data_IF_833470844131
#
_entry.id   IF_833470844131
#
_cell.length_a   1.000
_cell.length_b   1.000
_cell.length_c   1.000
_cell.angle_alpha   90.00
_cell.angle_beta   90.00
_cell.angle_gamma   90.00
#
_symmetry.space_group_name_H-M   'P 1'
#
loop_
_entity.id
_entity.type
_entity.pdbx_description
1 polymer ?
#
# COMPACT_ATOMS: atom_id res chain seq x y z
N UNK A 1 37.43 -25.93 -13.69
CA UNK A 1 36.07 -24.89 -13.76
C UNK A 1 36.05 -23.39 -14.05
N UNK A 2 35.48 -23.31 -14.85
CA UNK A 2 34.98 -22.02 -15.37
C UNK A 2 33.99 -21.72 -14.35
N UNK A 3 33.98 -20.29 -13.62
CA UNK A 3 32.85 -19.97 -13.06
C UNK A 3 32.12 -19.20 -13.92
N UNK A 4 31.25 -19.67 -14.37
CA UNK A 4 29.91 -19.10 -15.21
C UNK A 4 29.53 -17.87 -13.82
N UNK A 5 29.94 -16.68 -14.50
CA UNK A 5 29.93 -15.44 -13.64
C UNK A 5 28.54 -15.07 -14.03
N UNK A 6 27.31 -15.49 -13.48
CA UNK A 6 25.77 -15.14 -13.56
C UNK A 6 26.13 -13.19 -13.70
N UNK A 7 24.95 -13.07 -14.81
CA UNK A 7 24.87 -11.44 -15.27
C UNK A 7 24.44 -10.92 -13.15
N UNK A 8 24.76 -9.66 -12.95
CA UNK A 8 24.21 -8.96 -11.87
C UNK A 8 22.52 -9.14 -11.80
N UNK A 9 22.06 -9.39 -10.63
CA UNK A 9 21.00 -9.45 -11.05
C UNK A 9 19.95 -8.08 -10.15
N UNK A 10 19.02 -7.76 -10.64
CA UNK A 10 18.77 -6.45 -10.04
C UNK A 10 17.33 -7.38 -8.66
N UNK A 11 17.15 -6.27 -7.80
CA UNK A 11 16.69 -6.45 -6.16
C UNK A 11 15.45 -7.18 -6.87
N UNK A 12 14.65 -6.95 -7.63
CA UNK A 12 13.23 -8.58 -8.46
C UNK A 12 13.51 -9.43 -8.93
N UNK A 13 14.63 -9.44 -9.29
CA UNK A 13 15.42 -10.83 -9.83
C UNK A 13 15.82 -10.84 -8.37
N UNK A 14 16.55 -10.92 -7.31
CA UNK A 14 16.84 -11.40 -6.55
C UNK A 14 15.81 -12.21 -5.38
N UNK A 15 14.65 -11.28 -5.56
CA UNK A 15 13.65 -11.84 -4.50
C UNK A 15 12.73 -12.68 -5.14
N UNK A 16 12.56 -12.58 -6.25
CA UNK A 16 12.00 -13.94 -7.48
C UNK A 16 12.98 -14.99 -7.25
N UNK A 17 14.20 -14.93 -7.29
CA UNK A 17 15.21 -15.95 -7.43
C UNK A 17 14.79 -17.16 -6.17
N UNK A 18 14.82 -16.35 -4.83
CA UNK A 18 14.85 -16.54 -3.65
C UNK A 18 13.69 -17.42 -3.59
N UNK A 19 12.70 -17.13 -3.67
CA UNK A 19 11.20 -17.75 -3.95
C UNK A 19 10.94 -19.27 -5.22
N UNK A 20 11.71 -18.95 -5.67
CA UNK A 20 11.52 -19.69 -7.22
C UNK A 20 11.69 -20.96 -6.41
N UNK A 21 10.08 -21.76 -7.12
CA UNK A 21 9.85 -23.44 -6.97
C UNK A 21 10.23 -24.24 -8.07
N UNK A 22 9.55 -23.79 -9.19
CA UNK A 22 9.75 -23.82 -10.58
C UNK A 22 9.76 -23.07 -11.60
N UNK A 23 10.25 -23.10 -13.23
CA UNK A 23 9.81 -22.54 -14.26
C UNK A 23 11.07 -21.29 -14.21
N UNK A 24 11.30 -20.67 -15.14
CA UNK A 24 12.62 -20.02 -15.79
C UNK A 24 12.01 -18.22 -15.75
N UNK A 25 13.22 -17.60 -14.90
CA UNK A 25 13.16 -15.90 -14.91
C UNK A 25 13.03 -15.31 -16.33
N UNK A 26 12.42 -15.27 -17.00
CA UNK A 26 12.30 -14.81 -18.17
C UNK A 26 10.99 -14.16 -18.44
N UNK A 27 11.12 -13.05 -19.09
CA UNK A 27 9.67 -12.57 -19.38
C UNK A 27 8.43 -13.14 -19.49
N UNK A 28 7.16 -13.24 -19.57
CA UNK A 28 6.15 -14.12 -20.10
C UNK A 28 5.89 -15.52 -20.07
N UNK A 29 7.49 -16.32 -19.61
CA UNK A 29 7.47 -17.56 -19.00
C UNK A 29 6.68 -17.82 -17.46
N UNK A 30 6.29 -18.88 -17.58
CA UNK A 30 5.22 -19.37 -16.32
C UNK A 30 6.29 -19.90 -14.76
N UNK A 31 6.19 -19.05 -14.17
CA UNK A 31 7.30 -18.88 -12.59
C UNK A 31 5.93 -19.63 -11.51
N UNK A 32 6.28 -20.32 -10.84
CA UNK A 32 5.93 -20.93 -9.70
C UNK A 32 6.83 -20.43 -8.66
N UNK A 33 5.79 -19.63 -7.59
CA UNK A 33 6.43 -18.88 -6.40
C UNK A 33 6.32 -19.45 -5.05
N UNK A 34 6.92 -19.64 -3.76
CA UNK A 34 6.76 -19.46 -2.71
C UNK A 34 6.29 -18.57 -2.16
N UNK A 35 5.35 -18.59 -1.06
CA UNK A 35 4.97 -17.23 -0.69
C UNK A 35 5.08 -17.66 0.86
N UNK A 36 5.74 -16.44 1.50
CA UNK A 36 5.93 -16.46 2.86
C UNK A 36 5.05 -16.21 3.97
N UNK A 37 4.25 -15.16 3.69
CA UNK A 37 3.41 -14.75 4.47
C UNK A 37 1.84 -13.93 3.70
N UNK A 38 0.70 -14.00 4.11
CA UNK A 38 -0.41 -14.03 3.73
C UNK A 38 -1.68 -12.78 4.45
N UNK A 39 -1.75 -11.75 3.36
CA UNK A 39 -2.74 -10.81 4.30
C UNK A 39 -4.37 -10.61 3.40
N UNK A 40 -5.04 -10.92 4.24
CA UNK A 40 -6.85 -10.99 4.25
C UNK A 40 -7.27 -9.74 4.81
N UNK A 41 -8.16 -9.23 4.04
CA UNK A 41 -8.81 -7.93 4.58
C UNK A 41 -10.33 -8.47 4.26
N UNK A 42 -11.60 -8.01 5.06
CA UNK A 42 -12.65 -8.42 5.43
C UNK A 42 -13.74 -8.67 4.18
N UNK A 43 -13.19 -7.83 3.11
CA UNK A 43 -14.38 -8.05 2.21
C UNK A 43 -14.31 -9.62 1.39
N UNK A 44 -12.90 -10.47 1.44
CA UNK A 44 -12.62 -11.28 0.73
C UNK A 44 -12.52 -12.46 1.75
N UNK A 45 -11.65 -11.98 3.06
CA UNK A 45 -11.69 -12.65 3.52
C UNK A 45 -12.63 -13.90 4.00
N UNK A 46 -13.77 -14.10 3.87
CA UNK A 46 -14.81 -15.13 4.04
C UNK A 46 -15.33 -15.58 2.97
N UNK A 47 -14.78 -15.54 2.13
CA UNK A 47 -14.46 -16.40 0.86
C UNK A 47 -13.03 -17.38 0.84
N UNK A 48 -12.19 -16.73 1.22
CA UNK A 48 -11.28 -17.39 1.57
C UNK A 48 -10.99 -18.79 2.30
N UNK A 49 -11.49 -18.20 3.39
CA UNK A 49 -11.87 -18.98 5.23
C UNK A 49 -12.81 -20.32 4.40
N UNK A 50 -13.63 -20.06 4.01
CA UNK A 50 -14.52 -21.15 3.27
C UNK A 50 -13.91 -21.97 2.07
N UNK A 51 -12.88 -21.30 1.40
CA UNK A 51 -11.94 -22.33 0.79
C UNK A 51 -11.34 -23.05 1.36
N UNK A 52 -10.57 -22.78 2.43
CA UNK A 52 -9.44 -23.31 3.36
C UNK A 52 -10.34 -24.49 3.85
N UNK A 53 -11.71 -24.32 4.20
CA UNK A 53 -12.76 -25.38 5.06
C UNK A 53 -12.99 -26.58 3.66
N UNK A 54 -13.16 -25.63 3.05
CA UNK A 54 -13.38 -26.71 1.59
C UNK A 54 -12.56 -28.27 1.09
N UNK A 55 -11.19 -26.89 1.48
CA UNK A 55 -9.79 -27.98 0.95
C UNK A 55 -9.70 -28.66 2.44
N UNK A 56 -10.07 -29.17 3.63
CA UNK A 56 -10.06 -29.57 4.37
C UNK A 56 -8.74 -29.62 5.23
N UNK A 57 -8.26 -27.80 5.03
CA UNK A 57 -6.91 -27.97 6.00
C UNK A 57 -6.97 -27.53 7.58
N UNK A 58 -6.86 -27.68 8.40
CA UNK A 58 -5.98 -27.65 9.41
C UNK A 58 -5.66 -26.68 10.00
N UNK A 59 -4.69 -26.41 9.37
CA UNK A 59 -3.69 -24.76 9.47
C UNK A 59 -3.33 -24.30 8.33
N UNK A 60 -3.01 -23.13 8.46
CA UNK A 60 -2.46 -22.19 7.01
C UNK A 60 -0.84 -22.52 7.09
N UNK A 61 -0.26 -22.78 6.44
CA UNK A 61 1.44 -22.85 5.90
C UNK A 61 2.23 -21.81 5.75
N UNK A 62 1.71 -20.23 5.60
CA UNK A 62 2.23 -19.27 5.82
C UNK A 62 1.93 -18.33 6.95
N UNK A 63 3.27 -17.95 7.53
CA UNK A 63 3.30 -17.40 8.49
C UNK A 63 3.84 -16.05 8.19
N UNK A 64 3.65 -14.82 9.46
CA UNK A 64 2.49 -14.82 9.18
C UNK A 64 1.11 -14.75 8.31
N UNK A 65 0.00 -15.25 8.85
CA UNK A 65 -1.21 -15.10 8.11
C UNK A 65 -1.69 -13.85 9.16
N UNK A 66 -2.33 -13.28 8.79
CA UNK A 66 -3.16 -12.68 9.04
C UNK A 66 -4.61 -11.64 8.69
N UNK A 67 -5.59 -11.96 8.99
CA UNK A 67 -7.06 -11.26 8.78
C UNK A 67 -7.32 -9.67 9.30
N UNK A 68 -7.34 -8.90 8.35
CA UNK A 68 -7.74 -7.63 8.73
C UNK A 68 -9.54 -7.08 9.18
N UNK A 69 -9.71 -6.86 9.16
CA UNK A 69 -10.97 -5.66 9.30
C UNK A 69 -11.24 -4.25 9.22
N UNK A 70 -10.87 -4.09 8.09
CA UNK A 70 -10.56 -2.65 7.70
C UNK A 70 -11.42 -2.05 6.60
N UNK A 71 -12.09 -2.66 6.26
CA UNK A 71 -13.41 -2.23 5.36
C UNK A 71 -14.74 -2.53 6.33
N UNK A 72 -14.86 -3.16 6.41
CA UNK A 72 -16.89 -3.10 6.96
C UNK A 72 -16.59 -2.62 8.16
N UNK A 73 -16.11 -1.72 8.79
CA UNK A 73 -16.20 -0.60 10.04
C UNK A 73 -17.30 -0.09 10.41
N UNK A 74 -18.37 0.45 9.15
CA UNK A 74 -19.62 0.64 9.28
C UNK A 74 -20.41 0.02 9.27
N UNK A 75 -20.79 -0.96 10.76
CA UNK A 75 -21.87 -1.96 10.54
C UNK A 75 -23.46 -1.57 10.41
N UNK A 76 -24.36 -1.40 9.07
CA UNK A 76 -25.39 -0.95 8.76
C UNK A 76 -26.67 -2.12 9.24
N UNK A 77 -26.11 -3.15 9.48
CA UNK A 77 -27.26 -4.17 9.79
C UNK A 77 -25.87 -5.39 10.36
N UNK A 78 -26.95 -6.36 11.17
CA UNK A 78 -26.72 -7.38 11.82
C UNK A 78 -25.03 -8.37 10.82
N UNK A 79 -25.80 -8.71 9.60
CA UNK A 79 -24.94 -9.35 8.87
C UNK A 79 -23.25 -9.22 8.60
N UNK A 80 -22.74 -7.56 8.78
CA UNK A 80 -21.40 -7.34 9.08
C UNK A 80 -21.13 -7.78 10.32
N UNK A 81 -21.38 -7.68 11.73
CA UNK A 81 -21.24 -8.19 12.87
C UNK A 81 -21.16 -9.21 12.98
N UNK A 82 -21.76 -10.68 12.24
CA UNK A 82 -21.86 -11.68 12.10
C UNK A 82 -20.27 -11.87 10.97
N UNK A 83 -20.24 -11.76 10.19
CA UNK A 83 -18.99 -11.40 9.64
C UNK A 83 -17.73 -11.32 10.37
N UNK A 84 -17.91 -10.75 10.76
CA UNK A 84 -16.89 -10.43 12.10
C UNK A 84 -16.44 -11.43 12.60
N UNK A 85 -17.83 -11.92 13.37
CA UNK A 85 -17.37 -13.06 14.37
C UNK A 85 -17.10 -14.19 13.37
N UNK A 86 -18.08 -14.71 12.26
CA UNK A 86 -17.43 -15.62 11.52
C UNK A 86 -15.50 -15.86 11.34
N UNK A 87 -15.44 -15.02 10.78
CA UNK A 87 -13.56 -14.24 10.65
C UNK A 87 -12.80 -14.76 11.73
N UNK A 88 -13.31 -14.01 12.75
CA UNK A 88 -12.28 -14.56 14.19
C UNK A 88 -12.73 -15.59 14.42
N UNK A 89 -13.40 -16.57 14.44
CA UNK A 89 -13.61 -17.85 14.60
C UNK A 89 -13.23 -18.64 13.89
N UNK A 90 -12.67 -18.40 12.12
CA UNK A 90 -11.61 -19.50 11.29
C UNK A 90 -10.90 -19.17 11.53
N UNK A 91 -10.34 -17.37 12.05
CA UNK A 91 -8.83 -17.64 12.29
C UNK A 91 -8.56 -18.23 13.20
N UNK A 92 -9.13 -18.45 14.68
CA UNK A 92 -9.08 -19.93 15.70
C UNK A 92 -8.68 -20.89 15.22
N UNK A 93 -9.49 -21.48 14.11
CA UNK A 93 -9.59 -22.60 13.60
C UNK A 93 -8.29 -22.83 12.77
N UNK A 94 -8.05 -22.03 12.03
CA UNK A 94 -7.01 -21.84 10.88
C UNK A 94 -5.46 -21.75 11.71
N UNK A 95 -5.39 -20.91 12.69
CA UNK A 95 -4.29 -20.34 13.35
C UNK A 95 -3.76 -19.24 12.50
N UNK A 96 -4.74 -18.46 12.28
CA UNK A 96 -4.73 -16.85 11.47
C UNK A 96 -4.32 -15.69 12.73
N UNK A 97 -3.87 -14.93 12.60
CA UNK A 97 -3.50 -14.07 12.75
C UNK A 97 -5.15 -12.68 12.98
N UNK A 98 -5.73 -12.75 14.05
CA UNK A 98 -7.04 -11.63 13.75
C UNK A 98 -6.81 -10.11 14.43
N UNK A 99 -7.02 -9.37 13.37
CA UNK A 99 -6.67 -7.77 13.15
C UNK A 99 -7.82 -7.04 13.36
N UNK A 100 -8.62 -7.00 14.50
CA UNK A 100 -10.33 -6.44 15.01
C UNK A 100 -10.46 -5.44 13.91
N UNK A 101 -11.92 -4.31 14.37
CA UNK A 101 -12.40 -3.17 13.83
C UNK A 101 -11.58 -2.04 14.74
N UNK A 102 -11.08 -1.24 13.55
CA UNK A 102 -9.92 0.25 14.44
C UNK A 102 -8.72 -0.01 14.82
N UNK A 103 -8.43 -1.17 14.58
CA UNK A 103 -6.93 -1.15 14.30
C UNK A 103 -6.05 -0.39 13.28
N UNK A 104 -6.65 -0.74 12.42
CA UNK A 104 -6.31 0.58 11.00
C UNK A 104 -6.18 -0.58 9.86
N UNK A 105 -5.74 0.08 8.81
CA UNK A 105 -5.83 -0.24 7.45
C UNK A 105 -4.68 -1.17 7.64
N UNK A 106 -5.06 -2.70 7.01
CA UNK A 106 -4.09 -3.80 6.52
C UNK A 106 -2.76 -3.23 6.08
N UNK A 107 -2.28 -2.78 5.09
CA UNK A 107 -1.61 -2.63 4.27
C UNK A 107 -0.17 -1.99 5.41
N UNK A 108 -0.67 -1.08 6.05
CA UNK A 108 0.34 0.11 6.86
C UNK A 108 0.76 -0.67 8.11
N UNK A 109 -0.34 -1.77 8.63
CA UNK A 109 -0.38 -1.73 10.03
C UNK A 109 0.23 -3.82 9.64
N UNK A 110 0.38 -4.50 8.04
CA UNK A 110 1.35 -5.26 8.21
C UNK A 110 2.91 -5.09 8.16
N UNK A 111 2.74 -3.99 7.66
CA UNK A 111 4.31 -3.06 7.53
C UNK A 111 4.80 -3.27 8.80
N UNK A 112 3.37 -2.30 9.57
CA UNK A 112 4.24 -1.96 11.21
C UNK A 112 5.01 -3.29 12.08
N UNK A 113 4.29 -4.60 12.11
CA UNK A 113 4.34 -5.48 12.63
C UNK A 113 4.63 -6.45 12.33
N UNK A 114 4.51 -7.05 10.94
CA UNK A 114 4.48 -8.19 10.27
C UNK A 114 6.17 -8.24 9.24
N UNK A 115 5.83 -7.07 8.72
CA UNK A 115 6.66 -6.82 7.07
C UNK A 115 7.82 -6.75 7.40
N UNK A 116 8.88 -8.16 6.60
CA UNK A 116 10.07 -8.30 6.83
C UNK A 116 10.74 -7.99 5.38
N UNK A 117 11.68 -7.49 5.21
CA UNK A 117 12.81 -7.30 4.27
C UNK A 117 12.96 -8.79 3.57
N UNK A 118 13.14 -8.87 2.29
CA UNK A 118 13.48 -9.88 1.49
C UNK A 118 12.36 -11.32 1.46
N UNK A 119 11.14 -11.03 2.40
CA UNK A 119 9.68 -12.19 2.46
C UNK A 119 9.06 -11.80 1.56
N UNK A 120 8.42 -12.66 0.96
CA UNK A 120 6.82 -12.95 -0.03
C UNK A 120 6.18 -12.66 0.49
N UNK A 121 4.90 -11.54 0.73
CA UNK A 121 3.71 -11.61 0.95
C UNK A 121 2.78 -11.52 -0.44
N UNK A 122 1.57 -12.55 0.31
CA UNK A 122 0.52 -12.49 -0.75
C UNK A 122 -0.97 -12.07 -0.36
N UNK A 123 -1.65 -11.48 -0.71
CA UNK A 123 -2.57 -10.96 -0.54
C UNK A 123 -3.85 -10.80 -1.67
N UNK A 124 -5.13 -10.71 -0.79
CA UNK A 124 -6.83 -10.95 -1.29
C UNK A 124 -7.06 -9.10 -1.29
N UNK A 125 -6.25 -8.58 -1.85
CA UNK A 125 -6.16 -6.68 -2.06
C UNK A 125 -5.06 -6.21 -2.57
N UNK A 126 -5.48 -5.73 -4.17
CA UNK A 126 -5.03 -5.00 -5.14
C UNK A 126 -3.46 -4.65 -4.08
N UNK A 127 -3.52 -3.48 -3.44
CA UNK A 127 -2.77 -2.73 -2.82
C UNK A 127 -1.75 -3.74 -1.62
N UNK A 128 -1.68 -4.68 -1.92
CA UNK A 128 -0.99 -5.49 -0.91
C UNK A 128 0.26 -5.42 -1.64
N UNK A 129 0.81 -4.91 -2.93
CA UNK A 129 2.13 -4.10 -3.58
C UNK A 129 3.00 -3.05 -2.48
N UNK A 130 1.57 -2.58 -1.71
CA UNK A 130 2.34 -1.38 -0.61
C UNK A 130 3.46 -2.01 0.16
N UNK A 131 3.65 -3.32 0.62
CA UNK A 131 4.70 -4.18 1.11
C UNK A 131 6.08 -3.97 0.60
N UNK A 132 6.01 -3.46 -0.44
CA UNK A 132 7.54 -3.78 -1.15
C UNK A 132 8.12 -2.38 -1.21
N UNK A 133 7.64 -1.55 -0.70
CA UNK A 133 7.96 0.11 -0.22
C UNK A 133 9.13 -0.80 1.42
N UNK A 134 9.23 -1.98 2.12
CA UNK A 134 9.99 -2.73 3.10
C UNK A 134 11.33 -3.52 2.04
N UNK A 135 11.23 -3.91 0.99
CA UNK A 135 12.01 -4.33 0.22
C UNK A 135 11.49 -5.95 -0.06
N UNK A 136 9.73 -6.07 0.31
CA UNK A 136 9.17 -7.25 -0.11
C UNK A 136 8.80 -7.71 -1.18
N UNK A 137 8.56 -9.26 -1.92
CA UNK A 137 8.00 -9.07 -2.90
C UNK A 137 6.66 -9.49 -2.59
N UNK A 138 6.17 -8.34 -2.95
CA UNK A 138 4.29 -8.72 -2.68
C UNK A 138 3.27 -8.26 -3.32
N UNK A 139 2.48 -9.44 -3.66
CA UNK A 139 1.50 -9.70 -4.29
C UNK A 139 -0.13 -9.61 -4.44
N UNK A 140 -0.63 -8.48 -5.23
CA UNK A 140 -2.26 -9.05 -4.77
C UNK A 140 -2.63 -10.18 -6.08
N UNK A 141 -3.72 -10.97 -5.56
CA UNK A 141 -4.16 -12.30 -6.19
C UNK A 141 -5.85 -12.59 -5.77
N UNK A 142 -6.54 -13.15 -6.62
CA UNK A 142 -7.74 -13.74 -6.03
C UNK A 142 -7.82 -14.21 -4.70
N UNK A 143 -8.81 -14.81 -4.59
CA UNK A 143 -9.06 -15.70 -3.19
C UNK A 143 -8.85 -16.56 -3.25
N UNK A 144 -9.34 -17.38 -4.27
CA UNK A 144 -8.68 -18.58 -4.41
C UNK A 144 -6.85 -19.35 -4.58
N UNK A 145 -6.52 -18.48 -5.07
CA UNK A 145 -5.09 -18.33 -5.61
C UNK A 145 -4.21 -17.83 -3.89
N UNK A 146 -5.05 -17.15 -3.12
CA UNK A 146 -4.26 -16.68 -1.70
C UNK A 146 -4.61 -18.09 -0.67
N UNK A 147 -5.85 -18.37 -1.17
CA UNK A 147 -5.93 -19.65 -0.28
C UNK A 147 -5.00 -20.90 -0.85
N UNK A 148 -4.73 -20.56 -1.92
CA UNK A 148 -3.69 -22.30 -2.32
C UNK A 148 -2.49 -22.03 -1.46
N UNK A 149 -1.83 -20.41 -1.91
CA UNK A 149 -1.05 -20.07 -0.80
C UNK A 149 -0.71 -20.25 0.82
N UNK A 150 -1.91 -19.98 1.21
CA UNK A 150 -2.07 -20.44 2.41
C UNK A 150 -2.29 -21.78 3.06
N UNK A 151 -2.20 -22.43 1.93
CA UNK A 151 -2.09 -24.34 1.84
C UNK A 151 -1.25 -24.60 1.68
N UNK A 152 -0.18 -23.91 1.51
CA UNK A 152 1.36 -24.23 1.07
C UNK A 152 1.71 -24.67 -0.64
N UNK A 153 0.95 -24.53 -1.67
CA UNK A 153 1.02 -24.44 -2.91
C UNK A 153 1.98 -23.28 -3.44
N UNK A 154 2.45 -23.09 -4.31
CA UNK A 154 2.93 -22.23 -5.15
C UNK A 154 1.90 -21.35 -5.43
N UNK A 155 2.01 -20.12 -6.17
CA UNK A 155 1.57 -18.95 -6.57
C UNK A 155 2.13 -19.11 -8.09
N UNK A 156 1.36 -19.04 -8.80
CA UNK A 156 2.13 -19.11 -10.22
C UNK A 156 1.54 -17.92 -10.97
N UNK A 157 2.18 -17.76 -11.80
CA UNK A 157 2.28 -16.51 -12.70
C UNK A 157 3.18 -16.30 -13.45
N UNK A 158 2.77 -15.46 -14.78
CA UNK A 158 3.99 -15.17 -15.77
C UNK A 158 4.97 -14.16 -15.46
N UNK A 159 6.22 -14.76 -15.27
CA UNK A 159 7.23 -13.92 -15.35
C UNK A 159 6.90 -11.92 -15.82
N UNK A 160 6.77 -11.22 -14.90
CA UNK A 160 6.39 -10.31 -15.35
C UNK A 160 7.87 -9.22 -16.23
N UNK A 161 7.57 -8.10 -17.19
CA UNK A 161 9.04 -7.04 -17.23
C UNK A 161 9.40 -6.62 -15.84
N UNK A 162 10.48 -5.98 -15.80
CA UNK A 162 11.30 -5.34 -14.99
C UNK A 162 11.35 -3.72 -15.06
N UNK A 163 10.42 -3.07 -14.93
CA UNK A 163 10.42 -1.36 -15.08
C UNK A 163 11.28 -0.99 -14.07
N UNK A 164 13.03 -0.95 -14.29
CA UNK A 164 13.94 0.40 -13.58
C UNK A 164 13.10 1.49 -13.41
N UNK A 165 13.11 2.09 -12.31
CA UNK A 165 12.83 3.47 -12.35
C UNK A 165 13.59 4.47 -11.47
N UNK A 166 14.47 4.80 -12.20
CA UNK A 166 15.59 5.90 -11.10
C UNK A 166 14.92 7.32 -10.42
N UNK A 167 15.34 7.60 -9.18
CA UNK A 167 15.12 8.43 -8.92
C UNK A 167 16.10 9.40 -8.71
N UNK A 168 16.02 10.62 -8.87
CA UNK A 168 16.81 11.77 -8.81
C UNK A 168 16.85 12.95 -7.98
N UNK A 169 17.45 13.52 -7.28
CA UNK A 169 17.11 14.66 -6.59
C UNK A 169 16.15 14.40 -5.10
N UNK A 170 15.60 15.22 -5.18
CA UNK A 170 14.47 15.14 -3.86
C UNK A 170 13.42 15.70 -3.90
N UNK A 171 12.60 16.05 -2.86
CA UNK A 171 11.35 16.63 -3.14
C UNK A 171 11.39 17.73 -2.74
N UNK A 172 10.57 18.68 -3.63
CA UNK A 172 10.93 20.08 -2.97
C UNK A 172 10.01 20.56 -1.84
N UNK A 173 9.82 21.66 -1.24
CA UNK A 173 9.03 22.17 -0.61
C UNK A 173 7.09 22.01 -1.22
N UNK A 174 6.42 21.36 -0.62
CA UNK A 174 4.53 21.23 -1.22
C UNK A 174 4.67 20.40 -1.57
N UNK A 175 5.88 19.42 -2.20
CA UNK A 175 5.48 18.30 -3.09
C UNK A 175 5.74 16.82 -1.78
N UNK A 176 4.42 16.60 -2.32
CA UNK A 176 4.78 15.19 -1.50
C UNK A 176 5.20 13.96 -2.14
N UNK A 177 5.28 12.51 -1.99
CA UNK A 177 5.60 11.41 -2.82
C UNK A 177 4.17 10.59 -3.19
N UNK A 178 3.08 11.42 -2.75
CA UNK A 178 1.99 11.09 -4.08
C UNK A 178 1.79 12.01 -5.15
N UNK A 179 3.05 12.93 -5.39
CA UNK A 179 3.16 13.49 -6.40
C UNK A 179 4.02 12.88 -7.67
N UNK A 180 5.31 12.15 -7.07
CA UNK A 180 5.90 11.21 -7.70
C UNK A 180 5.03 10.25 -8.26
N UNK A 181 4.66 9.61 -7.57
CA UNK A 181 3.54 8.34 -8.48
C UNK A 181 2.80 8.83 -9.31
N UNK A 182 2.15 10.21 -8.85
CA UNK A 182 1.15 11.12 -9.79
C UNK A 182 1.12 11.53 -11.38
N UNK A 183 2.86 11.94 -11.30
CA UNK A 183 3.64 11.79 -12.56
C UNK A 183 4.01 10.46 -13.57
N UNK A 184 4.27 9.54 -12.50
CA UNK A 184 4.20 8.27 -13.42
C UNK A 184 2.73 7.68 -13.74
N UNK A 185 1.72 7.95 -12.79
CA UNK A 185 0.14 7.68 -13.62
C UNK A 185 0.66 8.35 -15.00
N UNK A 186 0.30 9.58 -14.83
CA UNK A 186 0.63 10.55 -16.07
C UNK A 186 0.68 10.33 -17.32
N UNK A 187 2.32 9.78 -16.95
CA UNK A 187 3.14 9.24 -18.22
C UNK A 187 2.50 8.01 -18.78
N UNK A 188 2.06 7.00 -17.77
CA UNK A 188 2.25 5.55 -17.93
C UNK A 188 0.48 5.10 -18.39
N UNK A 189 -0.43 6.00 -17.64
CA UNK A 189 -2.22 5.84 -17.68
C UNK A 189 -1.90 4.30 -16.48
N UNK A 190 -3.46 4.26 -16.33
CA UNK A 190 -3.68 3.11 -15.69
C UNK A 190 -3.23 1.51 -15.87
N UNK A 191 -2.95 1.59 -17.43
CA UNK A 191 -2.99 -0.10 -17.68
C UNK A 191 -1.38 0.08 -18.37
N UNK A 192 -0.28 1.27 -18.35
CA UNK A 192 0.98 0.94 -19.17
C UNK A 192 2.05 -0.02 -18.25
N UNK A 193 1.44 -0.20 -16.86
CA UNK A 193 2.62 -1.31 -16.41
C UNK A 193 1.64 -2.64 -15.85
N UNK A 194 1.09 -3.18 -16.87
CA UNK A 194 0.36 -4.37 -16.69
C UNK A 194 1.69 -4.90 -17.14
N UNK A 195 1.70 -6.45 -16.17
CA UNK A 195 2.09 -7.40 -16.52
C UNK A 195 3.60 -7.21 -16.13
N UNK A 196 3.96 -6.20 -15.32
CA UNK A 196 5.49 -5.24 -15.23
C UNK A 196 5.61 -4.98 -13.47
N UNK A 197 6.84 -5.32 -12.90
CA UNK A 197 7.15 -4.90 -11.36
C UNK A 197 7.95 -3.47 -11.98
N UNK A 198 7.58 -2.42 -10.94
CA UNK A 198 8.37 -1.36 -10.47
C UNK A 198 9.23 -1.58 -9.56
N UNK A 199 10.44 -1.82 -10.11
CA UNK A 199 11.93 -1.39 -9.17
C UNK A 199 12.61 -0.03 -9.03
N UNK A 200 12.33 0.48 -7.86
CA UNK A 200 12.90 1.99 -7.66
C UNK A 200 14.19 2.26 -6.99
N UNK A 201 15.30 2.53 -7.63
CA UNK A 201 16.51 2.81 -7.43
C UNK A 201 17.21 4.35 -7.56
N UNK A 202 18.12 3.94 -7.06
CA UNK A 202 19.17 5.51 -7.70
C UNK A 202 19.29 6.64 -6.15
N UNK A 203 19.72 7.54 -6.53
CA UNK A 203 20.13 8.33 -5.00
C UNK A 203 18.99 9.06 -4.63
N UNK A 204 17.98 9.34 -5.06
CA UNK A 204 17.20 9.52 -4.96
C UNK A 204 15.95 9.04 -4.15
N UNK A 205 16.26 7.61 -4.03
CA UNK A 205 15.11 6.65 -2.66
C UNK A 205 16.00 7.11 -1.34
N UNK A 206 17.06 7.48 -1.22
CA UNK A 206 17.43 7.70 -0.08
C UNK A 206 16.41 9.04 0.47
N UNK A 207 16.07 9.46 0.16
CA UNK A 207 15.36 11.10 0.47
C UNK A 207 14.02 10.72 1.09
N UNK A 208 13.25 9.74 0.22
CA UNK A 208 12.03 8.81 0.88
C UNK A 208 12.10 8.56 2.23
N UNK A 209 11.21 8.43 3.07
CA UNK A 209 10.80 7.40 4.41
C UNK A 209 10.51 6.46 3.69
N UNK A 210 9.82 5.88 4.71
CA UNK A 210 9.22 4.21 3.93
C UNK A 210 7.79 4.27 3.72
N UNK A 211 7.32 5.35 4.35
CA UNK A 211 5.92 5.89 4.71
C UNK A 211 5.67 6.54 3.06
N UNK A 212 6.76 7.19 2.92
CA UNK A 212 6.30 8.00 1.53
C UNK A 212 6.74 6.79 0.27
N UNK A 213 7.46 5.85 0.47
CA UNK A 213 7.69 4.76 -0.83
C UNK A 213 6.40 4.15 -0.69
N UNK A 214 5.58 3.93 0.80
CA UNK A 214 4.56 3.02 1.01
C UNK A 214 3.55 3.74 -0.16
N UNK A 215 3.52 5.02 -0.04
CA UNK A 215 2.37 5.89 -0.88
C UNK A 215 3.01 5.72 -2.37
N UNK A 216 3.65 5.53 -2.86
CA UNK A 216 4.27 5.32 -4.13
C UNK A 216 4.06 3.39 -4.74
N UNK A 217 4.34 2.69 -3.69
CA UNK A 217 4.67 1.17 -4.32
C UNK A 217 3.01 1.37 -3.86
N UNK A 218 1.74 1.75 -2.97
CA UNK A 218 0.40 1.58 -3.13
C UNK A 218 -0.37 1.99 -4.39
N UNK A 219 0.29 3.09 -4.94
CA UNK A 219 -0.37 3.96 -6.14
C UNK A 219 0.11 3.32 -7.27
N UNK A 220 1.38 2.33 -7.47
CA UNK A 220 1.98 1.25 -8.54
C UNK A 220 0.59 0.48 -8.94
N UNK A 221 -0.29 -0.25 -7.76
CA UNK A 221 -1.33 -0.99 -8.55
C UNK A 221 -2.10 -0.03 -9.49
N UNK A 222 -2.25 1.25 -9.27
CA UNK A 222 -3.41 1.88 -10.14
C UNK A 222 -2.79 2.35 -11.78
N UNK A 223 -1.56 1.76 -11.65
CA UNK A 223 -0.86 2.06 -13.50
C UNK A 223 -1.02 0.22 -13.90
N UNK A 224 -1.42 -0.42 -13.05
CA UNK A 224 -1.78 -1.92 -13.49
C UNK A 224 -0.40 -2.95 -12.73
N UNK A 225 0.67 -2.32 -12.37
CA UNK A 225 1.91 -3.03 -11.86
C UNK A 225 1.38 -4.16 -11.25
N UNK A 226 1.97 -5.53 -11.57
CA UNK A 226 2.23 -6.76 -10.53
C UNK A 226 2.42 -6.88 -9.31
N UNK A 227 3.84 -5.61 -9.21
CA UNK A 227 4.58 -5.65 -7.97
C UNK A 227 5.20 -4.17 -7.72
N UNK A 228 5.54 -3.54 -6.44
CA UNK A 228 6.66 -2.22 -6.55
C UNK A 228 7.56 -2.92 -5.32
N UNK A 229 8.83 -3.09 -5.94
CA UNK A 229 9.89 -2.78 -4.71
C UNK A 229 10.84 -1.68 -4.92
N UNK A 230 11.29 -1.27 -3.61
CA UNK A 230 12.13 -0.48 -2.71
C UNK A 230 13.02 -1.39 -2.51
N UNK A 231 14.45 -0.77 -2.30
CA UNK A 231 15.85 -1.14 -1.31
C UNK A 231 15.57 -1.17 -0.20
N UNK A 232 15.63 -2.45 1.07
CA UNK A 232 15.75 -2.06 2.13
C UNK A 232 17.44 -1.46 2.50
N UNK A 233 17.37 -0.19 3.00
CA UNK A 233 18.15 0.43 3.15
C UNK A 233 17.84 1.25 4.73
N UNK A 234 18.92 2.16 5.36
CA UNK A 234 18.84 3.02 6.31
C UNK A 234 17.59 3.64 6.97
N UNK A 235 16.69 4.07 5.77
CA UNK A 235 15.51 4.20 6.10
C UNK A 235 14.50 2.89 6.42
N UNK A 236 14.64 1.31 5.91
CA UNK A 236 13.89 0.51 6.40
C UNK A 236 14.29 0.54 7.40
N UNK A 237 15.68 0.31 8.10
CA UNK A 237 16.12 0.06 9.16
C UNK A 237 15.64 1.10 10.53
N UNK A 238 15.64 2.49 10.11
CA UNK A 238 14.94 3.41 10.82
C UNK A 238 13.24 3.18 11.19
N UNK A 239 12.90 2.70 9.81
CA UNK A 239 11.25 2.72 10.29
C UNK A 239 10.98 1.43 11.32
N UNK A 240 12.11 0.53 11.04
CA UNK A 240 11.82 -1.22 11.69
C UNK A 240 12.02 -1.01 13.51
N UNK A 241 13.67 -0.04 13.40
CA UNK A 241 13.74 0.31 14.99
C UNK A 241 12.77 1.24 15.73
N UNK A 242 12.16 1.83 15.11
CA UNK A 242 10.78 2.86 15.45
C UNK A 242 9.68 1.87 16.23
N UNK A 243 9.90 0.71 15.94
CA UNK A 243 8.74 -0.39 15.80
C UNK A 243 9.50 -1.32 17.07
N UNK A 244 10.47 -1.57 17.32
CA UNK A 244 11.21 -2.56 17.97
C UNK A 244 11.62 -3.67 17.44
N UNK A 245 11.60 -3.64 15.76
CA UNK A 245 12.08 -4.63 15.36
C UNK A 245 12.70 -4.89 14.15
N UNK A 246 14.21 -3.95 14.77
CA UNK A 246 15.39 -3.56 14.32
C UNK A 246 16.01 -5.09 13.54
N UNK A 247 15.76 -5.99 14.70
CA UNK A 247 16.54 -7.84 14.70
C UNK A 247 15.66 -8.19 12.83
N UNK A 248 14.76 -7.62 12.56
CA UNK A 248 13.73 -8.06 11.06
C UNK A 248 14.78 -7.28 10.06
N UNK A 249 15.46 -6.29 10.28
CA UNK A 249 16.04 -5.71 9.25
C UNK A 249 17.11 -6.76 8.17
N UNK A 250 16.75 -6.79 6.67
CA UNK A 250 18.01 -7.08 6.27
C UNK A 250 18.17 -6.19 5.20
N UNK A 251 19.06 -6.08 4.71
CA UNK A 251 20.36 -4.84 3.53
C UNK A 251 19.97 -5.34 2.40
N UNK A 252 19.01 -4.87 1.54
CA UNK A 252 18.74 -5.41 0.25
C UNK A 252 18.82 -4.18 -0.99
N UNK A 253 19.44 -4.44 -1.95
CA UNK A 253 19.80 -3.69 -3.34
C UNK A 253 19.95 -4.40 -4.43
N UNK A 254 19.80 -3.88 -5.51
CA UNK A 254 19.89 -4.42 -6.59
C UNK A 254 21.80 -4.44 -6.93
N UNK A 255 22.40 -5.49 -7.55
CA UNK A 255 23.67 -5.80 -7.68
C UNK A 255 24.21 -4.66 -8.33
N UNK A 256 25.76 -4.00 -8.42
CA UNK A 256 26.17 -3.32 -9.56
C UNK A 256 26.48 -3.90 -11.08
N UNK A 257 26.00 -2.70 -11.32
CA UNK A 257 25.82 -3.03 -12.73
C UNK A 257 24.52 -4.31 -13.45
N UNK A 258 23.72 -4.26 -12.40
CA UNK A 258 22.19 -4.88 -13.16
C UNK A 258 21.84 -4.44 -14.08
N UNK A 259 20.97 -5.07 -14.83
CA UNK A 259 20.15 -4.62 -16.08
C UNK A 259 18.61 -4.97 -15.64
N UNK A 260 17.79 -4.03 -15.91
CA UNK A 260 16.01 -3.99 -16.63
C UNK A 260 15.59 -3.95 -17.48
N UNK A 261 14.58 -4.41 -18.01
CA UNK A 261 13.80 -5.06 -19.21
C UNK A 261 13.64 -3.43 -19.62
N UNK A 262 13.10 -2.37 -18.52
CA UNK A 262 12.58 -1.48 -19.09
C UNK A 262 13.32 -0.36 -17.89
N UNK A 263 14.10 0.79 -18.48
CA UNK A 263 14.28 1.88 -17.45
C UNK A 263 13.52 3.18 -17.86
N UNK A 264 13.68 4.13 -16.47
CA UNK A 264 12.82 5.29 -16.72
C UNK A 264 14.10 6.09 -15.76
N UNK A 265 13.49 7.73 -15.87
CA UNK A 265 14.42 8.19 -14.48
C UNK A 265 13.25 9.26 -14.05
N UNK A 266 12.92 9.32 -13.22
CA UNK A 266 12.06 10.29 -12.70
C UNK A 266 12.88 11.08 -11.65
N UNK A 267 13.04 12.48 -11.93
CA UNK A 267 13.51 13.58 -11.27
C UNK A 267 13.04 14.17 -10.45
N UNK A 268 12.94 14.12 -8.54
CA UNK A 268 11.75 14.17 -7.90
C UNK A 268 11.96 16.07 -7.48
N UNK A 269 12.97 16.33 -7.90
CA UNK A 269 13.51 17.99 -7.75
C UNK A 269 12.72 18.74 -9.02
N UNK A 270 12.22 18.18 -9.70
CA UNK A 270 11.33 18.89 -10.96
C UNK A 270 9.66 18.61 -10.53
N UNK A 271 8.95 18.12 -9.65
CA UNK A 271 8.04 18.29 -9.62
C UNK A 271 7.22 19.48 -9.00
N UNK A 272 6.11 19.40 -9.11
CA UNK A 272 4.79 20.04 -8.56
C UNK A 272 3.94 19.66 -8.01
N UNK A 273 3.17 20.50 -7.15
CA UNK A 273 2.34 20.01 -6.44
C UNK A 273 1.39 19.11 -7.80
N UNK A 274 0.53 17.90 -7.73
CA UNK A 274 -0.07 17.25 -9.05
C UNK A 274 -1.30 16.83 -8.19
N UNK A 275 -2.56 16.89 -9.41
CA UNK A 275 -3.88 16.51 -8.63
C UNK A 275 -4.73 15.14 -10.18
N UNK A 276 -5.38 14.40 -9.40
CA UNK A 276 -5.86 13.78 -10.28
C UNK A 276 -7.68 14.01 -10.26
N UNK A 277 -8.22 14.41 -10.97
CA UNK A 277 -9.42 14.64 -11.93
C UNK A 277 -9.85 13.21 -11.84
N UNK A 278 -11.40 13.59 -11.90
CA UNK A 278 -12.63 12.16 -12.25
C UNK A 278 -12.71 12.25 -13.59
N UNK A 279 -12.87 11.18 -13.75
CA UNK A 279 -13.20 9.64 -12.81
C UNK A 279 -11.90 9.08 -13.30
N UNK A 280 -10.50 9.36 -13.62
CA UNK A 280 -9.56 8.46 -13.51
C UNK A 280 -8.53 8.59 -12.32
N UNK A 281 -7.85 7.79 -12.08
CA UNK A 281 -6.38 8.67 -11.51
C UNK A 281 -5.16 8.58 -12.16
N UNK A 282 -5.00 8.64 -13.34
CA UNK A 282 -4.17 9.40 -14.32
C UNK A 282 -4.83 10.33 -15.33
N UNK A 283 -5.80 10.86 -14.85
CA UNK A 283 -6.12 12.38 -15.20
C UNK A 283 -5.46 13.44 -14.33
N UNK A 284 -3.61 13.43 -14.25
CA UNK A 284 -3.11 14.26 -13.72
C UNK A 284 -3.25 15.59 -14.14
N UNK A 285 -3.16 16.49 -13.59
CA UNK A 285 -2.26 18.05 -13.80
C UNK A 285 -2.18 18.71 -12.27
N UNK A 286 -1.28 19.30 -12.87
CA UNK A 286 -1.41 20.48 -11.52
C UNK A 286 -2.04 21.09 -11.23
N UNK A 287 -2.43 21.02 -9.82
CA UNK A 287 -2.86 21.94 -8.58
C UNK A 287 -3.12 23.30 -9.01
N UNK A 288 -2.72 24.14 -9.26
CA UNK A 288 -2.48 25.58 -9.67
C UNK A 288 -3.51 26.04 -11.07
N UNK A 289 -3.85 24.69 -12.06
CA UNK A 289 -4.54 24.58 -12.73
C UNK A 289 -6.38 24.80 -12.65
N UNK A 290 -7.00 23.78 -11.26
CA UNK A 290 -8.04 23.92 -10.68
C UNK A 290 -8.38 25.05 -9.67
N UNK A 291 -7.22 25.57 -9.31
CA UNK A 291 -7.36 26.72 -8.73
C UNK A 291 -8.35 27.35 -8.51
N UNK A 292 -9.28 27.77 -7.27
CA UNK A 292 -10.50 28.29 -7.43
C UNK A 292 -12.17 27.67 -7.38
N UNK A 293 -11.70 25.92 -7.76
CA UNK A 293 -12.91 25.18 -8.23
C UNK A 293 -13.14 25.01 -6.72
N UNK A 294 -14.64 25.38 -6.58
CA UNK A 294 -15.31 25.01 -5.33
C UNK A 294 -14.88 23.64 -5.00
N UNK A 295 -14.83 23.88 -3.06
CA UNK A 295 -14.64 22.29 -2.34
C UNK A 295 -15.49 22.35 -1.40
N UNK A 296 -16.56 21.44 -1.36
CA UNK A 296 -17.47 21.12 -0.41
C UNK A 296 -17.20 19.63 0.37
N UNK A 297 -16.20 18.92 0.39
CA UNK A 297 -15.51 18.00 1.39
C UNK A 297 -14.34 17.92 0.96
N UNK A 298 -13.15 17.81 2.10
CA UNK A 298 -12.17 17.26 2.29
C UNK A 298 -11.69 16.10 3.08
N UNK A 299 -11.29 15.12 2.32
CA UNK A 299 -10.71 13.68 2.92
C UNK A 299 -9.22 13.25 3.44
N UNK A 300 -8.96 13.26 4.13
CA UNK A 300 -7.61 12.85 4.72
C UNK A 300 -7.16 11.29 5.65
N UNK A 301 -6.79 10.63 5.03
CA UNK A 301 -6.35 9.02 5.19
C UNK A 301 -6.62 8.11 4.20
N UNK A 302 -6.63 7.16 4.37
CA UNK A 302 -6.68 5.94 2.96
C UNK A 302 -5.15 5.12 3.52
N UNK A 303 -5.17 3.93 2.55
CA UNK A 303 -3.84 3.20 2.22
C UNK A 303 -3.20 4.17 1.28
N UNK A 304 -3.63 5.22 0.94
CA UNK A 304 -2.69 6.04 -0.12
C UNK A 304 -2.12 7.39 0.61
N UNK A 305 -2.68 7.56 2.06
CA UNK A 305 -1.63 8.53 2.35
C UNK A 305 -2.12 8.12 3.97
N UNK A 306 -1.66 7.33 4.47
CA UNK A 306 -1.18 6.90 5.89
C UNK A 306 -0.69 7.16 6.91
N UNK A 307 0.20 7.78 6.81
CA UNK A 307 1.64 8.34 7.31
C UNK A 307 1.20 9.00 8.39
N UNK A 308 1.70 9.32 9.70
CA UNK A 308 1.61 10.25 10.65
C UNK A 308 1.72 11.43 9.91
N UNK A 309 2.92 11.78 9.30
CA UNK A 309 3.38 12.84 8.70
C UNK A 309 2.29 13.76 7.67
N UNK A 310 1.40 13.57 7.39
CA UNK A 310 0.10 13.42 6.39
C UNK A 310 -1.05 14.03 7.32
N UNK A 311 -1.29 13.38 8.70
CA UNK A 311 -2.41 14.02 9.32
C UNK A 311 -1.29 15.32 10.38
N UNK A 312 -0.20 14.95 10.38
CA UNK A 312 0.38 16.17 11.43
C UNK A 312 0.45 17.28 10.68
N UNK A 313 0.68 17.52 9.37
CA UNK A 313 0.75 18.80 8.76
C UNK A 313 -0.60 19.47 8.51
N UNK A 314 -1.44 18.66 8.08
CA UNK A 314 -3.22 19.64 8.30
C UNK A 314 -3.39 19.57 9.53
N UNK A 315 -3.15 19.04 10.49
CA UNK A 315 -3.31 19.51 11.66
C UNK A 315 -2.45 20.80 12.60
N UNK A 316 -1.26 20.88 11.94
CA UNK A 316 -0.33 22.62 11.86
C UNK A 316 -1.01 23.44 11.00
N UNK A 317 -1.73 22.90 10.04
CA UNK A 317 -2.00 24.20 8.79
C UNK A 317 -3.59 24.86 9.49
N UNK A 318 -4.32 23.53 10.47
CA UNK A 318 -5.83 24.02 10.41
C UNK A 318 -5.61 24.50 12.00
N UNK A 319 -4.64 24.95 13.08
CA UNK A 319 -4.37 25.32 14.18
C UNK A 319 -4.57 26.61 13.99
N UNK A 320 -5.41 27.04 15.17
CA UNK A 320 -6.43 27.87 15.62
C UNK A 320 -7.15 28.41 14.57
N UNK A 321 -7.46 27.96 13.76
CA UNK A 321 -8.79 27.93 12.38
C UNK A 321 -9.71 27.26 12.73
N UNK A 322 -11.07 27.67 11.95
CA UNK A 322 -11.77 26.95 11.84
C UNK A 322 -12.56 26.72 9.98
N UNK A 323 -12.63 25.26 9.97
CA UNK A 323 -13.42 24.81 8.66
C UNK A 323 -14.38 26.18 8.14
N UNK A 324 -14.49 26.29 6.86
CA UNK A 324 -15.18 27.38 5.85
C UNK A 324 -16.15 26.54 6.45
N UNK A 325 -17.55 27.41 6.43
CA UNK A 325 -18.76 27.09 6.20
C UNK A 325 -19.12 26.25 4.88
N UNK A 326 -20.09 25.33 4.96
CA UNK A 326 -20.29 24.50 3.41
C UNK A 326 -19.49 23.61 3.30
N UNK A 327 -18.30 23.72 4.36
CA UNK A 327 -17.41 22.50 3.89
C UNK A 327 -17.15 21.44 5.01
N UNK A 328 -17.18 20.03 4.60
CA UNK A 328 -16.87 18.71 5.55
C UNK A 328 -15.51 18.65 5.19
N UNK A 329 -14.45 18.38 6.52
CA UNK A 329 -13.25 17.87 6.53
C UNK A 329 -13.10 16.65 7.52
N UNK A 330 -12.94 15.74 6.77
CA UNK A 330 -13.08 14.20 7.27
C UNK A 330 -11.50 13.69 7.40
N UNK A 331 -11.35 13.47 8.69
CA UNK A 331 -10.11 12.58 9.07
C UNK A 331 -10.02 10.91 9.44
N UNK A 332 -9.34 10.22 8.46
CA UNK A 332 -9.56 8.93 8.59
C UNK A 332 -8.05 8.41 8.97
N UNK A 333 -7.73 8.03 10.46
CA UNK A 333 -6.46 7.81 10.95
C UNK A 333 -6.15 6.66 10.23
N UNK A 334 -4.97 6.02 9.34
CA UNK A 334 -4.51 5.21 9.09
C UNK A 334 -4.41 3.46 9.96
N UNK A 335 -3.67 4.11 11.51
CA UNK A 335 -3.84 2.91 12.00
C UNK A 335 -3.94 3.62 13.86
N UNK A 336 -4.28 2.55 14.88
CA UNK A 336 -4.25 2.79 15.88
C UNK A 336 -3.01 3.58 16.68
N UNK A 337 -1.94 3.13 16.40
CA UNK A 337 -0.28 3.85 16.49
C UNK A 337 -0.73 5.09 16.02
N UNK A 338 -0.66 5.62 14.21
CA UNK A 338 -0.94 6.70 14.33
C UNK A 338 -2.31 7.36 14.85
N UNK A 339 -3.24 7.36 15.55
CA UNK A 339 -4.19 8.36 15.87
C UNK A 339 -3.53 8.07 17.47
N UNK A 340 -2.96 7.03 17.95
CA UNK A 340 -2.14 7.84 19.27
C UNK A 340 -1.08 8.25 19.34
N UNK A 341 -0.36 8.34 18.28
CA UNK A 341 0.64 9.21 18.03
C UNK A 341 0.18 11.17 18.13
N UNK A 342 -0.88 11.08 16.82
CA UNK A 342 -1.49 12.23 17.13
C UNK A 342 -2.12 13.04 18.33
N UNK A 343 -3.07 12.04 19.34
CA UNK A 343 -2.98 12.54 20.46
C UNK A 343 -2.10 13.01 21.35
N UNK A 344 -0.76 12.28 21.17
CA UNK A 344 0.33 12.57 22.11
C UNK A 344 0.91 13.64 22.12
N UNK A 345 1.25 14.15 20.85
CA UNK A 345 1.63 15.47 20.19
C UNK A 345 0.61 16.57 20.07
N UNK A 346 -0.64 16.53 20.14
CA UNK A 346 -1.53 17.49 20.27
C UNK A 346 -2.19 18.01 19.09
N UNK A 347 -2.18 17.07 17.72
CA UNK A 347 -2.36 17.05 16.16
C UNK A 347 -3.94 17.05 16.29
N UNK A 348 -4.19 15.56 16.87
CA UNK A 348 -5.58 15.33 16.91
C UNK A 348 -6.26 16.72 17.54
N UNK A 349 -5.86 17.26 18.55
CA UNK A 349 -6.94 18.51 19.05
C UNK A 349 -7.13 19.31 18.14
N UNK A 350 -5.95 19.80 17.38
CA UNK A 350 -6.14 21.40 16.52
C UNK A 350 -7.00 20.31 15.45
N UNK A 351 -7.15 19.00 14.42
CA UNK A 351 -7.75 18.54 13.81
C UNK A 351 -9.51 18.41 14.29
N UNK A 352 -9.34 18.30 15.67
CA UNK A 352 -11.06 18.15 16.25
C UNK A 352 -11.62 19.70 16.10
N UNK A 353 -10.79 20.76 16.91
CA UNK A 353 -11.07 21.71 17.39
C UNK A 353 -11.49 22.51 16.65
N UNK A 354 -10.72 22.31 14.88
CA UNK A 354 -10.85 23.21 13.91
C UNK A 354 -12.49 23.08 13.10
N UNK A 355 -13.08 21.41 13.45
CA UNK A 355 -14.44 21.04 13.04
C UNK A 355 -14.21 19.96 12.69
N UNK A 356 -13.16 19.25 12.40
CA UNK A 356 -13.22 17.78 11.48
C UNK A 356 -13.52 16.50 11.99
N UNK A 357 -14.22 15.97 11.54
CA UNK A 357 -15.40 14.52 11.82
C UNK A 357 -14.08 13.49 11.56
N UNK A 358 -14.33 13.17 12.98
CA UNK A 358 -12.61 11.97 13.72
C UNK A 358 -13.93 10.55 12.75
N UNK A 359 -13.21 9.78 12.10
CA UNK A 359 -13.58 8.33 11.70
C UNK A 359 -12.64 7.32 12.23
N UNK A 360 -13.44 6.03 12.52
CA UNK A 360 -12.41 5.06 12.45
C UNK A 360 -11.41 4.99 11.87
N UNK A 361 -10.18 4.25 12.66
CA UNK A 361 -8.93 4.16 11.82
C UNK A 361 -9.29 2.65 10.98
N UNK A 362 -9.05 2.73 9.44
CA UNK A 362 -9.49 1.77 9.16
C UNK A 362 -9.87 2.06 7.52
N UNK A 363 -9.89 1.24 6.32
CA UNK A 363 -10.09 1.87 4.92
C UNK A 363 -11.31 1.51 4.34
N UNK A 364 -11.95 2.00 5.37
CA UNK A 364 -13.93 2.51 4.68
C UNK A 364 -14.14 3.94 3.95
N UNK A 365 -13.14 4.51 4.07
CA UNK A 365 -13.33 5.83 3.82
C UNK A 365 -13.17 5.67 2.24
N UNK A 366 -11.86 4.80 1.89
CA UNK A 366 -11.47 4.72 0.32
C UNK A 366 -12.56 4.46 -1.03
N UNK A 367 -13.93 3.33 0.07
CA UNK A 367 -14.66 2.94 -0.82
C UNK A 367 -15.76 3.27 -0.73
N UNK A 368 -15.75 4.91 0.11
CA UNK A 368 -16.99 5.63 0.44
C UNK A 368 -18.21 5.38 1.31
N UNK A 369 -17.90 4.64 2.17
CA UNK A 369 -18.27 3.94 3.21
C UNK A 369 -18.09 5.07 4.16
N UNK A 370 -19.74 5.64 4.77
CA UNK A 370 -19.73 6.72 5.61
C UNK A 370 -19.17 8.28 5.05
N UNK A 371 -18.27 8.55 4.14
CA UNK A 371 -17.64 9.76 3.35
C UNK A 371 -18.39 9.83 2.43
N UNK A 372 -19.29 9.87 1.94
CA UNK A 372 -19.66 10.03 0.42
C UNK A 372 -19.42 11.78 0.42
N UNK A 373 -19.50 11.81 -0.93
CA UNK A 373 -19.84 13.04 -0.95
C UNK A 373 -21.14 13.81 -1.78
N UNK A 374 -21.94 14.58 -1.61
CA UNK A 374 -23.58 14.82 -2.19
C UNK A 374 -23.05 14.81 -3.36
N UNK A 375 -24.49 14.73 -4.39
CA UNK A 375 -24.45 14.69 -5.71
C UNK A 375 -24.35 15.98 -6.40
N UNK A 376 -23.15 16.09 -7.27
CA UNK A 376 -23.19 17.42 -7.71
C UNK A 376 -21.88 17.94 -7.44
N UNK A 377 -21.09 17.59 -6.06
CA UNK A 377 -20.56 18.52 -4.90
C UNK A 377 -18.70 18.07 -5.07
N UNK A 378 -17.54 18.68 -5.33
CA UNK A 378 -16.44 18.02 -5.36
C UNK A 378 -15.85 17.54 -4.16
N UNK A 379 -15.15 16.69 -3.53
CA UNK A 379 -14.78 16.22 -2.02
C UNK A 379 -12.52 15.95 -3.16
N UNK A 380 -12.11 17.02 -2.37
CA UNK A 380 -10.72 16.53 -2.33
C UNK A 380 -9.88 15.28 -1.23
N UNK A 381 -9.56 14.60 -2.16
CA UNK A 381 -9.36 13.24 -1.30
C UNK A 381 -7.69 12.65 -1.34
N UNK A 382 -7.38 12.02 -0.15
CA UNK A 382 -5.73 10.99 -0.38
C UNK A 382 -6.18 10.19 -0.68
N UNK A 383 -7.46 9.60 -0.95
CA UNK A 383 -7.90 7.85 -1.63
C UNK A 383 -6.77 7.63 -2.69
N UNK A 384 -6.57 6.35 -2.84
CA UNK A 384 -5.94 5.88 -4.77
C UNK A 384 -6.41 5.98 -5.65
N UNK A 385 -7.90 6.14 -5.35
CA UNK A 385 -8.94 5.96 -6.28
C UNK A 385 -10.06 6.61 -6.70
N UNK A 386 -10.70 7.55 -7.74
CA UNK A 386 -11.36 8.84 -7.81
C UNK A 386 -12.58 8.43 -8.94
N UNK A 387 -12.90 7.16 -8.95
CA UNK A 387 -13.84 6.25 -9.97
C UNK A 387 -15.06 6.60 -9.51
N UNK A 388 -16.58 7.15 -10.34
CA UNK A 388 -17.53 7.62 -9.81
C UNK A 388 -18.22 6.47 -9.05
N UNK A 389 -18.70 6.18 -8.23
CA UNK A 389 -20.07 5.57 -7.69
C UNK A 389 -19.12 4.65 -6.50
#
# INVERSE_FOLDING_TARGET
MIATSSSPLNLTQQLIRDHLVSGEMSPGKEIALRMDQALLQDVLGALVMLELEAMGLDRVHTEPTVQYIDHGLIQADNLNAETHLFLKSACERFGVWYSGPGNGISHPVHMEFFGVPGQSLVGCDSHTTAAGSLGMLALGAGGIEVAMAMAGEPLYLNMPNILGIRLEGCLPDWVSAKDAILELLRRHGVSGCKDTILEYYGPGVSSLSVMDRHVVANLGTEMGATATVFPSDEETLRFLSARGREADWVPLAAEPGCGYDLEETLNLSNLEPLIALPSSPDKVVPVREIAGEPLHQAYIGSSGNPGYRDFAVVAEMVRGRTIAEGVSLDVNPSSRQVLTALIREGHLEHLVSCGARLHQAGCNGCIGMGQAPAVGRNSLRTVPRNFPG
#
